data_IF_722543418139
#
_entry.id   IF_722543418139
#
_cell.length_a   1.000
_cell.length_b   1.000
_cell.length_c   1.000
_cell.angle_alpha   90.00
_cell.angle_beta   90.00
_cell.angle_gamma   90.00
#
_symmetry.space_group_name_H-M   'P 1'
#
loop_
_entity.id
_entity.type
_entity.pdbx_description
1 polymer ?
#
# COMPACT_ATOMS: atom_id res chain seq x y z
N UNK A 1 21.80 18.40 27.01
CA UNK A 1 20.29 18.26 26.02
C UNK A 1 21.28 16.74 25.27
N UNK A 2 20.12 15.88 25.09
CA UNK A 2 20.56 14.46 24.86
C UNK A 2 20.86 14.89 22.92
N UNK A 3 21.94 14.64 22.12
CA UNK A 3 21.55 14.43 20.82
C UNK A 3 21.01 14.08 20.69
N UNK A 4 19.31 14.05 19.35
CA UNK A 4 18.87 13.48 18.54
C UNK A 4 19.38 12.80 17.84
N UNK A 5 19.20 11.71 17.49
CA UNK A 5 19.62 11.01 16.53
C UNK A 5 19.13 11.34 15.07
N UNK A 6 19.78 11.30 13.61
CA UNK A 6 18.80 11.48 12.62
C UNK A 6 17.65 10.52 12.66
N UNK A 7 17.93 9.32 13.14
CA UNK A 7 16.78 8.34 13.13
C UNK A 7 15.21 8.91 13.54
N UNK A 8 15.72 9.21 15.26
CA UNK A 8 14.41 9.87 15.82
C UNK A 8 13.64 10.86 14.81
N UNK A 9 15.10 11.64 14.16
CA UNK A 9 14.55 13.16 14.09
C UNK A 9 13.63 13.17 12.92
N UNK A 10 14.05 12.06 11.73
CA UNK A 10 13.19 11.94 10.93
C UNK A 10 12.25 10.70 10.93
N UNK A 11 12.03 10.58 11.87
CA UNK A 11 10.67 9.62 12.14
C UNK A 11 9.55 10.11 12.26
N UNK A 12 8.37 9.98 11.29
CA UNK A 12 7.54 10.53 12.10
C UNK A 12 6.98 9.43 13.30
N UNK A 13 5.56 10.73 13.70
CA UNK A 13 4.88 9.77 14.53
C UNK A 13 4.15 8.36 14.47
N UNK A 14 4.15 7.12 14.88
CA UNK A 14 3.70 6.15 15.07
C UNK A 14 2.09 6.60 14.24
N UNK A 15 1.01 7.29 15.24
CA UNK A 15 0.07 7.82 15.11
C UNK A 15 -0.74 8.50 13.87
N UNK A 16 0.44 9.36 13.28
CA UNK A 16 0.14 10.20 12.36
C UNK A 16 -0.28 9.27 10.86
N UNK A 17 -1.07 9.94 10.22
CA UNK A 17 -1.74 9.28 8.65
C UNK A 17 -0.61 9.18 7.95
N UNK A 18 -0.40 8.10 7.55
CA UNK A 18 0.43 7.57 5.64
C UNK A 18 1.78 7.39 6.64
N UNK A 19 1.58 6.89 8.59
CA UNK A 19 3.05 6.75 8.84
C UNK A 19 2.93 5.05 8.26
N UNK A 20 4.32 4.35 8.72
CA UNK A 20 4.23 3.02 8.41
C UNK A 20 2.78 2.24 9.37
N UNK A 21 3.27 2.32 10.97
CA UNK A 21 2.45 1.93 11.58
C UNK A 21 0.20 2.53 11.15
N UNK A 22 0.14 3.45 10.45
CA UNK A 22 -1.05 3.38 9.77
C UNK A 22 -1.52 2.78 8.94
N UNK A 23 -0.45 2.18 7.63
CA UNK A 23 -0.56 1.52 6.68
C UNK A 23 -0.72 -0.25 7.40
N UNK A 24 -0.12 -0.46 8.05
CA UNK A 24 -0.26 -1.91 9.04
C UNK A 24 -1.63 -2.10 9.61
N UNK A 25 -2.22 -0.91 10.14
CA UNK A 25 -3.51 -0.95 11.04
C UNK A 25 -4.48 -0.57 9.83
N UNK A 26 -4.46 -0.43 8.59
CA UNK A 26 -5.26 0.21 7.52
C UNK A 26 -6.16 -0.50 7.11
N UNK A 27 -7.48 -1.04 7.14
CA UNK A 27 -8.04 -1.96 6.34
C UNK A 27 -8.28 -1.62 5.05
N UNK A 28 -8.73 -2.55 3.86
CA UNK A 28 -9.21 -2.53 2.92
C UNK A 28 -10.51 -1.41 3.05
N UNK A 29 -11.22 -1.70 3.76
CA UNK A 29 -12.59 -0.79 3.31
C UNK A 29 -12.13 0.92 3.71
N UNK A 30 -11.48 1.18 4.86
CA UNK A 30 -10.66 2.34 4.84
C UNK A 30 -9.97 3.31 4.09
N UNK A 31 -9.11 2.21 3.85
CA UNK A 31 -8.33 2.25 2.33
C UNK A 31 -8.74 2.90 1.27
N UNK A 32 -9.97 2.32 0.72
CA UNK A 32 -10.81 2.71 -0.18
C UNK A 32 -11.54 3.83 -0.37
N UNK A 33 -11.84 4.06 0.48
CA UNK A 33 -13.14 4.65 0.64
C UNK A 33 -12.28 6.39 1.03
N UNK A 34 -11.14 5.98 1.74
CA UNK A 34 -10.26 7.70 2.60
C UNK A 34 -9.73 8.39 1.04
N UNK A 35 -10.09 9.56 1.13
CA UNK A 35 -9.26 10.66 0.13
C UNK A 35 -7.48 10.35 0.34
N UNK A 36 -6.67 9.34 -0.64
CA UNK A 36 -5.62 9.60 -0.54
C UNK A 36 -4.91 10.94 -1.17
N UNK A 37 -3.54 11.27 -0.66
CA UNK A 37 -3.13 12.55 -1.11
C UNK A 37 -2.71 12.64 -2.61
N UNK A 38 -2.98 13.47 -3.21
CA UNK A 38 -2.45 13.69 -4.72
C UNK A 38 -1.18 13.56 -5.21
N UNK A 39 -0.63 12.38 -6.16
CA UNK A 39 1.21 12.13 -6.08
C UNK A 39 1.27 12.56 -7.75
N UNK A 40 1.98 13.58 -7.45
CA UNK A 40 2.49 14.65 -8.42
C UNK A 40 3.31 13.76 -9.79
N UNK A 41 2.95 13.66 -10.81
CA UNK A 41 4.11 12.95 -11.97
C UNK A 41 5.30 12.65 -12.01
N UNK A 42 5.73 11.53 -12.16
CA UNK A 42 7.60 11.58 -11.64
C UNK A 42 7.86 12.70 -12.81
N UNK A 43 9.21 13.16 -12.36
CA UNK A 43 9.66 14.26 -13.49
C UNK A 43 9.13 15.69 -12.69
N UNK A 44 7.98 15.96 -12.36
CA UNK A 44 7.56 17.04 -11.45
C UNK A 44 8.09 17.94 -10.83
N UNK A 45 9.12 17.35 -9.85
CA UNK A 45 10.35 18.20 -9.20
C UNK A 45 11.59 18.73 -9.92
N UNK A 46 11.48 19.93 -10.03
CA UNK A 46 12.13 21.11 -10.52
C UNK A 46 13.49 21.30 -9.73
N UNK A 47 13.32 21.27 -8.60
CA UNK A 47 14.80 21.71 -7.58
C UNK A 47 14.19 21.16 -5.80
N UNK A 48 15.20 20.45 -5.34
CA UNK A 48 15.16 21.32 -4.10
C UNK A 48 17.20 21.25 -3.33
N UNK A 49 16.62 21.80 -2.41
CA UNK A 49 17.74 22.27 -1.47
C UNK A 49 17.59 21.93 0.36
N UNK A 50 18.44 21.55 0.81
CA UNK A 50 18.18 21.49 2.39
C UNK A 50 18.61 22.92 2.76
N UNK A 51 17.70 23.19 4.10
CA UNK A 51 17.68 24.13 4.83
C UNK A 51 18.12 24.21 6.35
N UNK A 52 18.77 25.01 7.46
CA UNK A 52 18.85 24.83 8.44
C UNK A 52 17.56 24.69 9.36
N UNK A 53 16.57 25.67 8.73
CA UNK A 53 15.16 26.00 9.83
C UNK A 53 14.71 24.76 9.66
N UNK A 54 13.83 24.44 11.35
CA UNK A 54 12.86 23.62 11.87
C UNK A 54 11.69 24.62 11.46
N UNK A 55 10.99 23.84 10.59
CA UNK A 55 9.67 24.02 9.55
C UNK A 55 8.52 23.75 10.75
N UNK A 56 7.91 24.60 11.38
CA UNK A 56 6.72 24.53 12.76
C UNK A 56 5.91 24.30 12.26
N UNK A 57 5.00 24.31 10.73
CA UNK A 57 3.77 24.67 10.12
C UNK A 57 3.45 23.26 9.87
N UNK A 58 1.88 22.46 10.05
CA UNK A 58 1.24 21.61 9.47
C UNK A 58 1.88 20.91 8.40
N UNK A 59 1.47 21.91 7.37
CA UNK A 59 1.87 21.54 5.83
C UNK A 59 3.52 21.05 5.95
N UNK A 60 4.05 21.33 6.56
CA UNK A 60 5.66 20.83 6.40
C UNK A 60 5.55 19.55 7.41
N UNK A 61 4.81 18.79 8.02
CA UNK A 61 5.54 17.59 9.02
C UNK A 61 4.17 16.68 8.54
N UNK A 62 3.19 17.25 8.52
CA UNK A 62 1.90 15.96 8.27
C UNK A 62 1.14 16.36 6.74
N UNK A 63 1.15 15.03 6.22
CA UNK A 63 0.17 15.27 5.04
C UNK A 63 -1.19 15.93 5.51
N UNK A 64 -1.61 16.63 4.60
CA UNK A 64 -2.89 16.93 4.91
C UNK A 64 -4.38 16.32 3.75
N UNK A 65 -5.75 16.35 3.98
CA UNK A 65 -6.24 15.89 3.32
C UNK A 65 -6.53 16.20 2.23
N UNK A 66 -6.63 15.71 0.64
CA UNK A 66 -6.60 16.53 -0.55
C UNK A 66 -4.90 17.23 -0.93
N UNK A 67 -3.64 17.19 -0.19
CA UNK A 67 -2.55 17.82 -0.45
C UNK A 67 -1.87 16.98 -2.00
N UNK A 68 -1.23 17.76 -2.40
CA UNK A 68 -0.40 17.63 -3.59
C UNK A 68 0.90 16.94 -3.18
N UNK A 69 1.11 15.90 -3.06
CA UNK A 69 2.51 15.85 -3.12
C UNK A 69 3.67 15.57 -4.10
N UNK A 70 4.60 15.81 -4.24
CA UNK A 70 6.03 15.24 -5.19
C UNK A 70 5.92 13.68 -5.41
N UNK A 71 6.21 12.98 -6.24
CA UNK A 71 6.52 11.98 -6.77
C UNK A 71 7.81 11.52 -6.04
N UNK A 72 7.93 10.70 -5.08
CA UNK A 72 8.73 10.16 -4.07
C UNK A 72 10.41 9.61 -4.94
N UNK A 73 9.64 9.19 -6.38
CA UNK A 73 10.93 8.97 -7.53
C UNK A 73 11.84 10.24 -7.63
N UNK A 74 11.28 11.29 -7.88
CA UNK A 74 12.03 12.61 -7.93
C UNK A 74 13.05 13.04 -6.81
N UNK A 75 12.39 12.51 -5.63
CA UNK A 75 12.78 12.55 -4.22
C UNK A 75 14.21 11.98 -3.75
N UNK A 76 14.63 10.81 -4.86
CA UNK A 76 15.34 9.51 -4.47
C UNK A 76 16.67 10.26 -3.89
N UNK A 77 17.14 11.12 -5.21
CA UNK A 77 18.80 12.09 -5.17
C UNK A 77 18.33 12.93 -3.62
N UNK A 78 17.54 13.91 -3.55
CA UNK A 78 17.23 14.54 -1.87
C UNK A 78 17.54 13.31 -0.67
N UNK A 79 16.88 12.38 -0.66
CA UNK A 79 16.89 11.70 0.26
C UNK A 79 17.53 10.99 0.87
N UNK A 80 18.28 10.62 -0.43
CA UNK A 80 19.77 9.74 0.20
C UNK A 80 21.20 10.47 0.77
N UNK A 81 21.02 11.61 0.69
CA UNK A 81 21.61 12.75 1.11
C UNK A 81 21.53 13.72 2.19
N UNK A 82 19.95 13.17 2.74
CA UNK A 82 19.58 13.61 3.95
C UNK A 82 20.22 13.84 5.39
N UNK A 83 20.67 12.45 5.63
CA UNK A 83 21.48 12.04 6.88
C UNK A 83 22.84 12.91 6.93
N UNK A 84 23.28 13.23 5.69
CA UNK A 84 24.63 13.74 5.77
C UNK A 84 24.30 15.48 5.99
N UNK A 85 22.85 15.65 5.28
CA UNK A 85 22.52 17.26 5.63
C UNK A 85 22.44 17.84 7.03
N UNK A 86 21.59 16.78 7.52
CA UNK A 86 21.33 16.38 8.81
C UNK A 86 22.47 16.82 9.98
N UNK A 87 23.82 16.12 9.62
CA UNK A 87 25.11 16.34 10.26
C UNK A 87 25.65 17.66 10.23
N UNK A 88 25.57 17.98 8.68
CA UNK A 88 25.87 19.69 8.31
C UNK A 88 24.85 20.83 9.00
N UNK A 89 23.97 20.09 9.78
CA UNK A 89 22.78 21.09 10.60
C UNK A 89 21.39 21.27 10.35
N UNK A 90 21.49 21.06 8.86
CA UNK A 90 20.16 21.21 8.25
C UNK A 90 18.79 20.05 8.87
N UNK A 91 17.65 21.02 8.80
CA UNK A 91 16.86 20.52 9.20
C UNK A 91 15.57 20.19 8.46
N UNK A 92 15.27 20.90 6.84
CA UNK A 92 14.13 20.68 6.48
C UNK A 92 15.01 20.71 5.14
N UNK A 93 13.86 20.30 3.87
CA UNK A 93 14.48 20.80 2.70
C UNK A 93 13.30 21.31 2.03
N UNK A 94 13.39 22.35 1.34
CA UNK A 94 12.45 23.45 0.17
C UNK A 94 12.42 22.37 -1.15
N UNK A 95 11.52 22.06 -1.30
CA UNK A 95 10.86 21.54 -2.71
C UNK A 95 10.45 22.22 -3.47
N UNK A 96 10.59 22.07 -4.75
CA UNK A 96 10.06 22.83 -5.58
C UNK A 96 9.85 22.06 -6.90
N UNK A 97 8.29 22.42 -6.88
CA UNK A 97 7.59 21.13 -8.02
C UNK A 97 6.18 21.64 -8.80
N UNK A 98 6.36 20.95 -9.93
CA UNK A 98 4.97 21.65 -10.93
C UNK A 98 3.83 20.68 -11.09
N UNK A 99 2.70 20.92 -10.69
CA UNK A 99 1.32 20.15 -10.66
C UNK A 99 0.21 20.71 -11.27
N UNK A 100 -0.07 20.72 -12.47
CA UNK A 100 -1.15 20.94 -13.02
C UNK A 100 -0.78 22.66 -14.07
N UNK A 101 0.18 22.85 -14.21
CA UNK A 101 0.86 24.20 -14.74
C UNK A 101 1.34 24.53 -13.86
N UNK A 102 0.98 24.58 -12.99
CA UNK A 102 1.01 25.22 -11.35
C UNK A 102 2.86 25.30 -10.72
N UNK A 103 3.48 25.79 -9.83
CA UNK A 103 4.81 25.40 -9.53
C UNK A 103 4.48 25.74 -8.20
N UNK A 104 5.24 24.97 -7.31
CA UNK A 104 4.63 24.97 -6.00
C UNK A 104 6.03 24.80 -5.22
N UNK A 105 6.20 25.56 -4.28
CA UNK A 105 7.92 25.66 -3.33
C UNK A 105 7.38 25.21 -2.03
N UNK A 106 7.62 24.20 -1.57
CA UNK A 106 7.26 24.35 -0.39
C UNK A 106 8.32 23.21 0.65
N UNK A 107 8.47 23.89 2.25
CA UNK A 107 9.44 23.43 3.12
C UNK A 107 8.62 22.54 3.48
N UNK A 108 9.60 21.20 3.37
CA UNK A 108 9.34 19.82 4.19
C UNK A 108 10.65 19.54 5.44
N UNK A 109 9.92 19.39 6.33
CA UNK A 109 10.80 18.20 7.62
C UNK A 109 10.61 17.07 7.37
N UNK A 110 11.93 16.82 7.82
CA UNK A 110 12.89 15.74 7.38
C UNK A 110 11.92 14.55 7.52
N UNK A 111 11.32 14.41 8.44
CA UNK A 111 9.91 13.25 8.71
C UNK A 111 8.93 12.99 7.36
N UNK A 112 8.71 14.34 7.21
CA UNK A 112 7.84 14.57 5.59
C UNK A 112 8.24 13.38 4.57
N UNK A 113 9.24 13.61 4.07
CA UNK A 113 9.78 12.63 3.27
C UNK A 113 9.43 10.89 3.47
N UNK A 114 9.34 10.25 4.80
CA UNK A 114 8.93 9.17 4.94
C UNK A 114 7.34 8.68 5.10
N UNK A 115 6.71 9.79 5.22
CA UNK A 115 5.17 10.21 4.87
C UNK A 115 5.08 9.89 3.33
N UNK A 116 5.50 10.51 2.77
CA UNK A 116 5.61 11.16 0.99
C UNK A 116 6.39 9.54 0.15
N UNK A 117 7.35 9.13 0.84
CA UNK A 117 8.08 7.47 0.29
C UNK A 117 6.24 6.55 0.79
N UNK A 118 5.99 6.50 1.69
CA UNK A 118 5.23 5.65 2.00
C UNK A 118 3.98 5.90 1.28
N UNK A 119 3.39 6.93 1.46
CA UNK A 119 2.03 7.02 0.17
C UNK A 119 2.76 6.64 -1.38
N UNK A 120 3.99 6.73 -1.42
CA UNK A 120 4.52 6.53 -3.00
C UNK A 120 4.32 4.92 -3.26
N UNK A 121 4.51 4.09 -1.87
CA UNK A 121 5.01 2.64 -2.16
C UNK A 121 3.41 1.59 -1.63
N UNK A 122 2.62 2.66 -1.06
CA UNK A 122 1.36 1.80 -1.13
C UNK A 122 0.42 2.43 -1.63
N UNK A 123 0.54 3.55 -2.69
CA UNK A 123 -0.32 3.89 -4.02
C UNK A 123 -0.69 2.49 -4.72
N UNK A 124 0.23 1.98 -4.99
CA UNK A 124 -0.12 1.26 -6.48
C UNK A 124 -1.42 -0.27 -5.69
N UNK A 125 -1.23 -0.73 -4.45
CA UNK A 125 -1.64 -1.30 -3.94
C UNK A 125 -3.17 -1.06 -3.23
N UNK A 126 -3.42 0.15 -2.78
CA UNK A 126 -4.70 1.08 -2.67
C UNK A 126 -5.46 1.17 -3.86
N UNK A 127 -4.69 1.82 -4.90
CA UNK A 127 -5.75 1.63 -6.07
C UNK A 127 -5.81 0.42 -6.81
N UNK A 128 -5.63 -0.95 -6.41
CA UNK A 128 -5.28 -1.54 -6.62
C UNK A 128 -6.81 -2.79 -6.12
N UNK A 129 -6.43 -2.22 -4.87
CA UNK A 129 -7.79 -2.85 -3.49
C UNK A 129 -9.24 -1.54 -4.20
N UNK A 130 -9.10 -0.73 -4.29
CA UNK A 130 -10.26 0.32 -4.91
C UNK A 130 -10.65 -0.32 -6.26
N UNK A 131 -10.29 -0.97 -7.16
CA UNK A 131 -10.87 -0.92 -8.68
C UNK A 131 -11.14 -3.03 -7.78
N UNK A 132 -10.32 -3.70 -7.47
CA UNK A 132 -10.94 -5.24 -6.57
C UNK A 132 -11.94 -4.97 -5.66
N UNK A 133 -12.56 -4.28 -5.13
CA UNK A 133 -13.45 -3.76 -3.95
C UNK A 133 -14.72 -3.43 -4.88
N UNK A 134 -14.62 -2.13 -6.01
CA UNK A 134 -15.86 -1.90 -7.05
C UNK A 134 -15.87 -3.07 -7.42
N UNK A 135 -15.18 -4.54 -8.63
CA UNK A 135 -15.56 -5.23 -9.53
C UNK A 135 -16.28 -6.48 -8.28
N UNK A 136 -15.55 -6.46 -7.34
CA UNK A 136 -16.33 -7.98 -6.11
C UNK A 136 -17.71 -7.39 -5.87
N UNK A 137 -17.96 -5.96 -5.74
CA UNK A 137 -19.64 -5.50 -5.38
C UNK A 137 -20.38 -5.17 -6.56
N UNK A 138 -19.89 -5.70 -7.88
CA UNK A 138 -20.46 -5.67 -8.85
C UNK A 138 -21.35 -6.62 -8.58
N UNK A 139 -22.68 -6.51 -9.39
CA UNK A 139 -23.50 -7.34 -9.67
C UNK A 139 -22.96 -9.03 -10.50
N UNK A 140 -21.99 -8.80 -11.15
CA UNK A 140 -21.70 -9.28 -11.67
C UNK A 140 -20.79 -10.81 -11.05
N UNK A 141 -20.85 -10.17 -9.76
CA UNK A 141 -19.75 -11.15 -8.95
C UNK A 141 -20.46 -11.43 -7.41
N UNK A 142 -21.36 -12.60 -8.25
CA UNK A 142 -21.93 -13.55 -6.87
C UNK A 142 -21.27 -13.72 -5.58
N UNK A 143 -20.40 -13.13 -4.83
CA UNK A 143 -19.87 -13.68 -3.44
C UNK A 143 -21.03 -13.21 -2.92
N UNK A 144 -20.80 -14.06 -1.68
CA UNK A 144 -21.34 -14.29 -0.10
C UNK A 144 -21.17 -13.15 0.26
N UNK A 145 -22.08 -12.29 1.01
CA UNK A 145 -21.84 -11.00 1.54
C UNK A 145 -21.02 -11.09 3.00
N UNK A 146 -20.98 -12.41 4.01
CA UNK A 146 -19.98 -12.54 4.28
C UNK A 146 -18.09 -12.92 3.71
N UNK A 147 -17.91 -12.85 2.67
CA UNK A 147 -16.93 -13.01 2.10
C UNK A 147 -16.39 -11.72 1.48
N UNK A 148 -16.83 -10.84 1.66
CA UNK A 148 -17.24 -9.21 0.62
C UNK A 148 -16.98 -8.85 2.08
N UNK A 149 -17.48 -9.16 3.14
CA UNK A 149 -17.05 -8.51 4.39
C UNK A 149 -15.73 -8.80 5.07
N UNK A 150 -15.03 -10.14 5.04
CA UNK A 150 -13.97 -10.37 5.22
C UNK A 150 -12.67 -9.67 4.79
N UNK A 151 -13.17 -9.27 2.86
CA UNK A 151 -12.23 -8.48 2.02
C UNK A 151 -12.20 -7.56 2.77
N UNK A 152 -13.22 -6.65 3.02
CA UNK A 152 -13.34 -5.46 2.90
C UNK A 152 -12.77 -5.11 4.56
N UNK A 153 -12.53 -6.27 5.66
CA UNK A 153 -12.33 -6.23 6.63
C UNK A 153 -10.86 -6.40 7.26
N UNK A 154 -10.10 -6.93 5.77
CA UNK A 154 -8.98 -7.28 5.87
C UNK A 154 -8.18 -6.14 5.69
N UNK A 155 -6.47 -6.45 6.40
CA UNK A 155 -5.83 -5.08 6.01
C UNK A 155 -4.76 -5.25 4.81
N UNK A 156 -4.51 -3.90 4.20
CA UNK A 156 -4.02 -3.20 2.97
C UNK A 156 -2.75 -4.24 3.12
N UNK A 157 -1.93 -4.56 3.99
CA UNK A 157 -0.91 -5.31 4.24
C UNK A 157 -1.11 -6.87 4.29
N UNK A 158 -2.24 -7.25 4.14
CA UNK A 158 -2.68 -8.84 4.20
C UNK A 158 -1.95 -9.65 2.91
N UNK A 159 -1.62 -10.48 3.42
CA UNK A 159 -1.21 -11.57 2.30
C UNK A 159 -2.49 -12.83 1.99
N UNK A 160 -2.23 -13.49 0.74
CA UNK A 160 -3.52 -14.30 0.21
C UNK A 160 -3.09 -16.09 1.36
N UNK A 161 -4.06 -16.17 1.68
CA UNK A 161 -3.77 -17.54 2.89
C UNK A 161 -4.51 -18.59 2.51
N UNK A 162 -4.25 -20.08 3.03
CA UNK A 162 -4.58 -21.21 2.22
C UNK A 162 -3.91 -21.68 1.08
N UNK A 163 -2.36 -21.32 0.91
CA UNK A 163 -1.92 -21.85 -0.24
C UNK A 163 -0.54 -22.49 0.61
N UNK A 164 -0.43 -23.64 0.49
CA UNK A 164 1.10 -24.17 0.37
C UNK A 164 2.24 -23.51 0.16
N UNK A 165 2.02 -23.11 -1.30
CA UNK A 165 3.26 -22.61 -1.82
C UNK A 165 3.41 -21.04 -2.34
N UNK A 166 2.16 -20.31 -2.61
CA UNK A 166 1.50 -19.70 -3.02
C UNK A 166 1.95 -18.41 -1.33
N UNK A 167 2.30 -17.30 -1.69
CA UNK A 167 2.74 -16.07 -0.33
C UNK A 167 2.72 -14.99 -1.37
N UNK A 168 1.96 -14.41 -1.38
CA UNK A 168 1.80 -12.83 -1.96
C UNK A 168 0.90 -12.07 -1.45
N UNK A 169 0.57 -10.76 -1.60
CA UNK A 169 -0.08 -9.89 -1.09
C UNK A 169 -1.38 -9.67 -1.56
N UNK A 170 -2.46 -9.34 -0.78
CA UNK A 170 -3.49 -10.15 -1.81
C UNK A 170 -4.02 -8.79 -2.77
N UNK A 171 -3.98 -7.50 -2.86
CA UNK A 171 -3.76 -6.80 -3.85
C UNK A 171 -3.34 -7.41 -5.15
N UNK A 172 -2.10 -7.89 -5.15
CA UNK A 172 -2.19 -8.43 -6.66
C UNK A 172 -2.91 -9.41 -7.67
N UNK A 173 -3.91 -9.94 -6.77
CA UNK A 173 -5.43 -10.61 -7.02
C UNK A 173 -6.05 -9.65 -8.09
N UNK A 174 -5.68 -7.95 -8.12
CA UNK A 174 -6.27 -7.22 -8.71
C UNK A 174 -5.35 -7.72 -10.19
N UNK A 175 -4.31 -7.92 -10.82
CA UNK A 175 -4.06 -8.41 -11.91
C UNK A 175 -4.76 -9.38 -12.83
N UNK A 176 -6.13 -10.27 -12.21
CA UNK A 176 -7.06 -10.55 -12.55
C UNK A 176 -8.20 -9.37 -13.15
N UNK A 177 -8.43 -8.60 -13.19
CA UNK A 177 -9.65 -7.81 -13.23
C UNK A 177 -9.33 -6.47 -14.98
N UNK A 178 -8.00 -7.60 -15.24
CA UNK A 178 -7.12 -6.33 -16.66
C UNK A 178 -5.96 -6.73 -17.61
N UNK A 179 -5.75 -6.00 -18.39
CA UNK A 179 -5.12 -6.84 -19.29
C UNK A 179 -3.57 -6.48 -18.85
N UNK A 180 -3.24 -6.06 -17.29
CA UNK A 180 -2.26 -6.78 -17.44
C UNK A 180 -1.46 -8.24 -16.88
N UNK A 181 -0.12 -7.98 -17.51
CA UNK A 181 0.31 -9.61 -16.99
C UNK A 181 0.26 -10.06 -15.94
N UNK A 182 -0.36 -11.50 -16.01
CA UNK A 182 -0.51 -12.33 -14.81
C UNK A 182 0.62 -12.85 -14.20
N UNK A 183 1.48 -12.32 -12.90
CA UNK A 183 1.98 -12.24 -11.84
C UNK A 183 2.45 -13.95 -11.65
N UNK A 184 3.56 -14.21 -11.68
CA UNK A 184 3.59 -15.69 -11.34
C UNK A 184 3.39 -16.12 -10.02
N UNK A 185 3.13 -15.48 -8.73
CA UNK A 185 2.71 -16.13 -7.82
C UNK A 185 1.24 -16.26 -7.86
N UNK A 186 0.78 -15.59 -8.56
CA UNK A 186 -0.83 -15.44 -8.49
C UNK A 186 -1.04 -16.66 -9.90
N UNK A 187 -0.52 -17.15 -10.81
CA UNK A 187 -0.44 -18.51 -11.74
C UNK A 187 -0.56 -19.58 -10.53
N UNK A 188 0.84 -19.40 -9.90
CA UNK A 188 0.81 -20.63 -8.90
C UNK A 188 0.10 -20.59 -7.91
N UNK A 189 -0.98 -19.99 -7.28
CA UNK A 189 -1.84 -20.10 -6.73
C UNK A 189 -3.29 -20.13 -7.17
N UNK A 190 -3.66 -20.32 -8.50
CA UNK A 190 -4.64 -20.59 -9.51
C UNK A 190 -3.91 -22.16 -9.78
N UNK A 191 -3.11 -22.85 -9.70
CA UNK A 191 -2.43 -24.02 -10.16
C UNK A 191 -2.63 -25.29 -9.16
N UNK A 192 -2.62 -24.33 -7.63
CA UNK A 192 -2.30 -25.09 -5.95
C UNK A 192 -4.07 -25.04 -6.23
N UNK A 193 -4.85 -24.09 -6.28
CA UNK A 193 -5.96 -24.19 -6.05
C UNK A 193 -6.85 -24.75 -7.48
N UNK A 194 -6.42 -25.67 -8.37
CA UNK A 194 -6.69 -26.38 -9.19
C UNK A 194 -6.71 -28.05 -9.21
N UNK A 195 -5.26 -28.14 -8.47
CA UNK A 195 -4.79 -29.10 -7.66
C UNK A 195 -5.77 -29.34 -6.37
N UNK A 196 -6.26 -28.83 -5.43
CA UNK A 196 -6.95 -29.17 -3.93
C UNK A 196 -8.02 -29.47 -4.66
N UNK A 197 -8.90 -28.61 -5.66
CA UNK A 197 -10.11 -28.92 -6.34
C UNK A 197 -10.15 -30.42 -6.58
N UNK A 198 -9.31 -30.64 -7.82
CA UNK A 198 -9.13 -32.09 -7.85
C UNK A 198 -9.03 -33.11 -6.82
N UNK A 199 -8.05 -32.66 -6.12
CA UNK A 199 -7.98 -33.74 -4.94
C UNK A 199 -9.44 -34.24 -4.33
N UNK A 200 -9.95 -32.59 -4.18
CA UNK A 200 -11.34 -33.18 -3.50
C UNK A 200 -11.78 -33.68 -3.73
N UNK A 201 -12.37 -33.23 -5.34
CA UNK A 201 -13.26 -34.26 -5.71
C UNK A 201 -13.64 -35.46 -6.13
N UNK A 202 -11.93 -36.26 -6.12
CA UNK A 202 -11.03 -37.47 -6.04
C UNK A 202 -11.57 -38.48 -4.78
N UNK A 203 -11.64 -37.80 -3.46
CA UNK A 203 -11.59 -38.23 -2.37
C UNK A 203 -12.98 -38.32 -2.09
N UNK A 204 -13.65 -37.14 -2.60
CA UNK A 204 -15.60 -37.29 -2.45
C UNK A 204 -15.80 -38.52 -3.65
N UNK A 205 -15.55 -38.66 -4.48
CA UNK A 205 -15.72 -39.90 -5.96
C UNK A 205 -15.55 -41.64 -4.56
N UNK A 206 -14.27 -41.51 -3.90
CA UNK A 206 -14.30 -42.67 -2.69
C UNK A 206 -14.90 -42.55 -1.87
N UNK A 207 -15.69 -41.74 -1.51
CA UNK A 207 -16.65 -41.53 -0.40
C UNK A 207 -17.75 -40.75 -0.42
N UNK A 208 -19.27 -41.65 -1.02
CA UNK A 208 -20.21 -40.86 -1.30
C UNK A 208 -20.88 -40.02 0.18
N UNK A 209 -20.70 -40.33 1.23
CA UNK A 209 -21.18 -39.63 2.18
C UNK A 209 -20.73 -37.97 2.26
N UNK A 210 -19.93 -37.99 1.61
CA UNK A 210 -19.44 -36.06 1.23
C UNK A 210 -19.99 -35.72 -0.25
N UNK A 211 -20.96 -35.81 -0.74
CA UNK A 211 -20.97 -35.51 -1.94
C UNK A 211 -22.04 -34.49 -2.24
N UNK A 212 -22.75 -33.92 -1.03
CA UNK A 212 -23.67 -32.83 -1.35
C UNK A 212 -23.35 -31.50 -0.83
N UNK A 213 -22.29 -31.70 -0.74
CA UNK A 213 -21.57 -30.51 -0.82
C UNK A 213 -20.35 -30.17 -1.40
N UNK A 214 -20.13 -29.13 -2.19
CA UNK A 214 -19.20 -28.24 -2.66
C UNK A 214 -19.05 -27.48 -1.91
N UNK A 215 -18.32 -27.75 -0.75
CA UNK A 215 -17.35 -26.17 -0.12
C UNK A 215 -17.42 -25.31 -1.06
N UNK A 216 -18.16 -24.16 -0.38
CA UNK A 216 -17.25 -22.94 -0.93
C UNK A 216 -16.02 -22.57 -0.37
N UNK A 217 -15.58 -22.95 0.15
CA UNK A 217 -14.50 -23.09 1.29
C UNK A 217 -13.70 -24.38 1.39
N UNK A 218 -12.22 -24.08 0.66
CA UNK A 218 -11.82 -25.64 0.41
C UNK A 218 -10.94 -25.00 2.32
N UNK A 219 -10.89 -25.99 2.99
CA UNK A 219 -10.12 -26.20 3.75
C UNK A 219 -9.34 -27.13 4.31
N UNK A 220 -8.01 -26.95 3.84
CA UNK A 220 -7.00 -27.14 3.85
C UNK A 220 -6.58 -27.20 5.54
N UNK A 221 -5.96 -28.65 5.68
CA UNK A 221 -4.98 -28.75 7.08
C UNK A 221 -3.99 -27.87 7.03
N UNK A 222 -4.11 -27.02 7.83
CA UNK A 222 -2.85 -26.44 8.30
C UNK A 222 -2.15 -27.17 9.33
N UNK A 223 -0.85 -27.23 8.78
CA UNK A 223 0.36 -27.88 9.72
C UNK A 223 0.78 -26.80 10.83
#
# INVERSE_FOLDING_TARGET
MALQTFRSYASPPPHLAYSSSFFNDLTIAQATERSYPIIAPIGSVISARFLPEIPLSAAATVIVPGEVIPSYNDLIALTSDIEKAYKEGSRSAEVKFRYNGREKCVVYHFSKFELIRNCSNYEPAITTYRHLLRHIQSDSFNLRLASIETFRNSLVTSKIQGFCVANFQLYKLGCLLGESWLEEDVFNALLEFSYFRKAHIQSSANNPSYADNIPDTILLPTS
#
